data_IF_447218465540
#
_entry.id   IF_447218465540
#
_cell.length_a   1.000
_cell.length_b   1.000
_cell.length_c   1.000
_cell.angle_alpha   90.00
_cell.angle_beta   90.00
_cell.angle_gamma   90.00
#
_symmetry.space_group_name_H-M   'P 1'
#
loop_
_entity.id
_entity.type
_entity.pdbx_description
1 polymer ?
#
# COMPACT_ATOMS: atom_id res chain seq x y z
N UNK A 1 -9.49 -11.90 -23.81
CA UNK A 1 -9.05 -10.60 -23.90
C UNK A 1 -9.55 -9.88 -22.55
N UNK A 2 -9.02 -8.41 -21.97
CA UNK A 2 -9.63 -7.82 -21.35
C UNK A 2 -9.11 -8.21 -19.69
N UNK A 3 -8.20 -8.86 -19.67
CA UNK A 3 -7.74 -9.21 -18.33
C UNK A 3 -7.33 -7.54 -17.70
N UNK A 4 -7.15 -6.93 -19.09
CA UNK A 4 -6.69 -5.25 -18.21
C UNK A 4 -8.67 -4.71 -18.38
N UNK A 5 -9.04 -4.31 -17.45
CA UNK A 5 -8.47 -2.99 -17.04
C UNK A 5 -8.14 -2.65 -15.61
N UNK A 6 -7.46 -3.30 -14.98
CA UNK A 6 -6.42 -2.82 -13.52
C UNK A 6 -7.86 -2.74 -12.46
N UNK A 7 -7.15 -1.95 -11.19
CA UNK A 7 -8.45 -0.85 -10.89
C UNK A 7 -10.03 -1.49 -11.22
N UNK A 8 -10.41 -2.47 -10.86
CA UNK A 8 -11.28 -2.68 -9.42
C UNK A 8 -10.75 -2.15 -8.04
N UNK A 9 -9.26 -2.02 -8.56
CA UNK A 9 -8.90 -0.61 -7.23
C UNK A 9 -8.52 -0.49 -6.32
N UNK A 10 -9.97 -0.60 -5.69
CA UNK A 10 -10.22 -0.57 -3.47
C UNK A 10 -11.19 -2.16 -3.74
N UNK A 11 -11.75 -2.18 -4.20
CA UNK A 11 -12.36 -3.43 -3.93
C UNK A 11 -12.14 -4.71 -3.38
N UNK A 12 -11.00 -4.98 -4.12
CA UNK A 12 -10.38 -6.19 -3.44
C UNK A 12 -9.70 -6.08 -2.10
N UNK A 13 -9.08 -5.00 -2.22
CA UNK A 13 -7.90 -3.93 -1.03
C UNK A 13 -8.74 -4.05 0.41
N UNK A 14 -9.93 -3.95 0.65
CA UNK A 14 -11.15 -3.72 2.05
C UNK A 14 -11.36 -5.06 2.19
N UNK A 15 -11.38 -6.28 1.46
CA UNK A 15 -11.83 -7.13 2.06
C UNK A 15 -10.75 -8.14 2.63
N UNK A 16 -9.76 -8.25 1.52
CA UNK A 16 -8.57 -8.61 2.15
C UNK A 16 -7.60 -7.97 3.79
N UNK A 17 -8.51 -6.87 3.46
CA UNK A 17 -7.39 -6.24 4.77
C UNK A 17 -8.51 -6.09 5.73
N UNK A 18 -10.20 -6.38 5.67
CA UNK A 18 -10.66 -6.91 6.61
C UNK A 18 -10.50 -8.37 7.25
N UNK A 19 -10.34 -9.74 6.05
CA UNK A 19 -10.29 -10.53 6.31
C UNK A 19 -8.85 -10.63 6.71
N UNK A 20 -7.58 -9.81 7.25
CA UNK A 20 -6.88 -9.76 7.97
C UNK A 20 -6.90 -9.30 9.03
N UNK A 21 -7.45 -7.98 9.38
CA UNK A 21 -7.65 -7.29 10.35
C UNK A 21 -8.04 -7.79 11.61
N UNK A 22 -8.80 -8.79 11.80
CA UNK A 22 -9.65 -9.55 12.88
C UNK A 22 -7.61 -11.18 13.28
N UNK A 23 -7.60 -11.43 12.11
CA UNK A 23 -6.65 -12.07 12.20
C UNK A 23 -4.92 -11.47 12.45
N UNK A 24 -4.64 -10.64 12.12
CA UNK A 24 -3.26 -10.46 12.30
C UNK A 24 -2.92 -8.91 12.74
N UNK A 25 -3.59 -7.95 13.35
CA UNK A 25 -3.72 -6.58 13.88
C UNK A 25 -3.87 -6.96 15.65
N UNK A 26 -3.13 -6.09 16.45
CA UNK A 26 -3.25 -5.39 17.62
C UNK A 26 -4.06 -4.37 17.26
N UNK A 27 -4.59 -3.92 18.75
CA UNK A 27 -5.65 -2.38 18.52
C UNK A 27 -5.19 -1.46 17.75
N UNK A 28 -3.89 -1.02 18.26
CA UNK A 28 -3.16 0.10 17.40
C UNK A 28 -3.17 0.05 16.42
N UNK A 29 -3.05 -0.80 15.56
CA UNK A 29 -2.26 -1.41 13.78
C UNK A 29 -4.06 -1.25 13.34
N UNK A 30 -5.16 -2.09 14.03
CA UNK A 30 -6.19 -1.95 13.55
C UNK A 30 -6.89 -0.31 13.12
N UNK A 31 -6.49 0.23 14.55
CA UNK A 31 -6.97 1.93 14.02
C UNK A 31 -6.48 2.44 13.02
N UNK A 32 -5.21 2.28 13.10
CA UNK A 32 -4.43 3.11 11.55
C UNK A 32 -4.72 2.53 10.44
N UNK A 33 -5.06 1.07 10.35
CA UNK A 33 -5.73 0.67 9.16
C UNK A 33 -7.12 1.23 8.38
N UNK A 34 -7.74 1.41 10.01
CA UNK A 34 -9.35 1.87 9.62
C UNK A 34 -8.84 3.59 9.49
N UNK A 35 -8.04 4.27 9.73
CA UNK A 35 -7.90 5.50 8.88
C UNK A 35 -7.36 5.25 7.50
N UNK A 36 -6.36 4.85 7.66
CA UNK A 36 -5.84 4.43 6.01
C UNK A 36 -7.52 4.51 5.06
N UNK A 37 -8.45 3.18 5.81
CA UNK A 37 -9.11 3.17 5.04
C UNK A 37 -9.93 4.32 4.72
N UNK A 38 -10.31 5.15 5.71
CA UNK A 38 -11.61 6.80 5.59
C UNK A 38 -10.18 6.81 4.65
N UNK A 39 -9.06 7.08 4.13
CA UNK A 39 -8.41 7.95 3.24
C UNK A 39 -8.56 7.13 1.46
N UNK A 40 -9.02 5.96 1.68
CA UNK A 40 -9.18 5.39 0.38
C UNK A 40 -10.09 5.78 -0.17
N UNK A 41 -11.27 5.97 0.84
CA UNK A 41 -12.78 6.43 0.18
C UNK A 41 -12.44 8.23 0.09
N UNK A 42 -11.71 8.69 0.62
CA UNK A 42 -10.98 10.72 0.18
C UNK A 42 -11.44 10.72 -1.39
N UNK A 43 -12.00 12.01 -1.66
CA UNK A 43 -12.40 12.66 -2.79
C UNK A 43 -11.06 13.01 -3.51
N UNK A 44 -10.11 13.25 -2.68
CA UNK A 44 -8.86 14.07 -3.30
C UNK A 44 -8.06 12.41 -3.59
N UNK A 45 -7.65 12.61 -4.90
CA UNK A 45 -6.37 11.84 -5.63
C UNK A 45 -5.17 11.54 -4.66
N UNK A 46 -4.87 12.79 -4.09
CA UNK A 46 -3.51 12.78 -3.13
C UNK A 46 -4.00 11.70 -2.39
N UNK A 47 -4.77 11.88 -1.24
CA UNK A 47 -5.16 11.35 -0.03
C UNK A 47 -5.61 9.85 -0.40
N UNK A 48 -6.07 9.50 -1.66
CA UNK A 48 -6.47 7.92 -1.85
C UNK A 48 -5.45 7.23 -2.20
N UNK A 49 -4.15 7.82 -3.00
CA UNK A 49 -3.01 7.81 -2.93
C UNK A 49 -2.26 7.63 -1.63
N UNK A 50 -2.01 8.25 -1.15
CA UNK A 50 -1.17 8.34 0.60
C UNK A 50 -1.61 6.87 1.43
N UNK A 51 -3.51 7.02 1.27
CA UNK A 51 -3.92 5.50 1.83
C UNK A 51 -3.49 4.00 1.67
N UNK A 52 -3.29 4.19 0.11
CA UNK A 52 -2.52 2.99 -0.61
C UNK A 52 -1.62 2.85 0.07
N UNK A 53 -0.47 3.44 -0.32
CA UNK A 53 0.48 3.42 0.59
C UNK A 53 1.13 3.13 1.51
N UNK A 54 0.06 4.18 2.76
CA UNK A 54 0.03 3.78 4.09
C UNK A 54 0.02 2.47 4.24
N UNK A 55 -1.30 1.49 3.90
CA UNK A 55 -1.74 0.54 3.72
C UNK A 55 -0.79 -0.96 3.28
N UNK A 56 -0.20 -0.33 2.36
CA UNK A 56 0.99 -1.31 1.76
C UNK A 56 1.93 -1.49 2.93
N UNK A 57 2.56 -0.33 3.08
CA UNK A 57 3.49 -0.14 4.08
C UNK A 57 2.97 -1.04 5.63
N UNK A 58 1.94 -0.73 6.24
CA UNK A 58 1.25 -1.82 7.25
C UNK A 58 1.20 -2.78 7.22
N UNK A 59 0.82 -3.05 6.17
CA UNK A 59 0.87 -5.00 5.89
C UNK A 59 2.33 -5.72 5.66
N UNK A 60 3.04 -4.83 4.69
CA UNK A 60 4.76 -5.32 4.84
C UNK A 60 5.28 -4.97 6.43
N UNK A 61 4.74 -4.36 7.31
CA UNK A 61 5.19 -4.02 9.12
C UNK A 61 4.78 -5.37 8.92
N UNK A 62 3.63 -6.18 9.13
CA UNK A 62 3.53 -7.11 9.99
C UNK A 62 3.51 -8.33 9.47
N UNK A 63 3.76 -8.74 8.15
CA UNK A 63 4.44 -10.14 7.51
C UNK A 63 6.01 -10.07 8.21
N UNK A 64 6.36 -8.76 8.28
CA UNK A 64 7.96 -9.01 9.15
C UNK A 64 7.80 -9.37 10.17
N UNK A 65 7.00 -9.09 11.14
CA UNK A 65 6.79 -9.34 12.45
C UNK A 65 6.32 -10.98 12.91
N UNK A 66 5.64 -11.27 11.47
CA UNK A 66 4.97 -12.76 11.48
C UNK A 66 5.73 -13.74 10.89
N UNK A 67 6.92 -13.26 10.06
CA UNK A 67 7.75 -13.83 9.41
C UNK A 67 8.14 -14.79 10.17
N UNK A 68 8.45 -16.28 9.97
CA UNK A 68 8.73 -17.60 10.53
C UNK A 68 10.05 -17.45 10.29
N UNK A 69 11.06 -17.13 8.89
CA UNK A 69 12.12 -16.86 8.74
C UNK A 69 12.70 -15.94 8.90
N UNK A 70 14.11 -15.86 8.67
CA UNK A 70 14.85 -14.55 8.64
C UNK A 70 14.43 -13.71 7.28
N UNK A 71 14.83 -14.29 5.98
CA UNK A 71 14.48 -14.03 5.21
C UNK A 71 13.41 -13.51 4.53
N UNK A 72 11.97 -14.52 5.65
CA UNK A 72 10.96 -13.58 4.78
C UNK A 72 10.66 -12.40 5.96
N UNK A 73 11.08 -11.96 6.70
CA UNK A 73 11.10 -10.85 7.64
C UNK A 73 11.96 -9.69 6.87
N UNK A 74 12.85 -10.17 6.49
CA UNK A 74 14.43 -9.08 5.62
C UNK A 74 13.64 -8.59 4.41
N UNK A 75 12.60 -9.41 3.34
CA UNK A 75 12.09 -9.13 3.04
C UNK A 75 10.71 -7.87 2.68
N UNK A 76 9.69 -8.46 3.95
CA UNK A 76 9.38 -7.87 4.10
C UNK A 76 9.62 -6.16 4.64
N UNK A 77 10.41 -6.01 5.68
CA UNK A 77 11.06 -5.00 6.27
C UNK A 77 11.70 -4.34 5.04
N UNK A 78 11.83 -4.88 3.59
CA UNK A 78 12.30 -3.82 2.71
C UNK A 78 11.31 -3.61 1.73
N UNK A 79 10.07 -4.36 2.10
CA UNK A 79 9.13 -3.60 1.05
C UNK A 79 8.06 -2.76 2.15
N UNK A 80 8.20 -2.47 3.72
CA UNK A 80 8.05 -1.63 4.34
C UNK A 80 9.05 -0.36 4.15
N UNK A 81 10.19 -0.35 4.12
CA UNK A 81 10.98 1.00 3.93
C UNK A 81 10.77 1.62 2.40
N UNK A 82 10.27 0.77 1.31
CA UNK A 82 10.28 1.19 -0.04
C UNK A 82 8.85 1.68 -0.26
N UNK A 83 7.59 1.43 0.84
CA UNK A 83 6.77 1.78 1.12
C UNK A 83 6.65 3.27 1.76
N UNK A 84 7.51 3.38 2.49
CA UNK A 84 7.68 4.76 3.37
C UNK A 84 8.60 5.40 2.49
N UNK A 85 9.18 5.20 1.87
CA UNK A 85 9.91 5.96 0.60
C UNK A 85 8.88 6.36 -0.36
N UNK A 86 7.98 5.82 -0.79
CA UNK A 86 7.26 6.24 -1.84
C UNK A 86 6.19 7.31 -0.85
N UNK A 87 5.87 7.69 0.64
CA UNK A 87 5.09 8.01 1.06
C UNK A 87 5.71 9.27 1.13
N UNK A 88 6.97 9.08 1.89
CA UNK A 88 8.11 10.48 1.52
C UNK A 88 7.56 11.21 0.15
N UNK A 89 7.91 10.19 -1.04
CA UNK A 89 8.22 11.19 -2.37
C UNK A 89 6.77 11.95 -2.56
N UNK A 90 5.82 11.20 -2.00
CA UNK A 90 4.49 11.52 -2.55
C UNK A 90 4.23 13.17 -2.07
N UNK A 91 5.35 13.24 -0.57
CA UNK A 91 4.74 14.28 -0.24
C UNK A 91 5.70 15.81 0.14
N UNK A 92 6.76 15.24 -1.11
CA UNK A 92 6.96 16.10 -1.92
C UNK A 92 6.78 17.55 -2.50
N UNK A 93 7.01 18.67 -2.20
CA UNK A 93 5.71 19.85 -2.97
C UNK A 93 6.21 19.76 -4.77
N UNK A 94 5.60 19.45 -5.58
CA UNK A 94 5.96 20.04 -6.51
C UNK A 94 5.05 21.01 -7.53
N UNK A 95 5.65 21.48 -7.91
CA UNK A 95 5.25 22.86 -8.79
C UNK A 95 4.50 22.56 -9.79
N UNK A 96 3.16 23.23 -10.37
CA UNK A 96 2.64 23.04 -11.57
C UNK A 96 1.53 21.54 -12.02
N UNK A 97 0.31 22.01 -12.71
CA UNK A 97 -0.98 20.90 -12.36
C UNK A 97 -0.34 19.54 -13.23
N UNK A 98 0.77 19.47 -14.32
CA UNK A 98 0.95 18.72 -15.05
C UNK A 98 2.52 18.17 -14.23
N UNK A 99 2.84 18.67 -13.84
CA UNK A 99 3.78 17.61 -12.62
C UNK A 99 3.05 17.09 -12.07
N UNK A 100 2.07 17.62 -11.03
CA UNK A 100 1.50 16.76 -10.19
C UNK A 100 0.96 15.94 -10.29
N UNK A 101 0.33 15.95 -11.53
CA UNK A 101 -0.22 14.43 -12.60
C UNK A 101 0.50 13.84 -12.65
N UNK A 102 1.67 14.13 -12.97
CA UNK A 102 2.80 12.91 -13.67
C UNK A 102 3.86 12.52 -12.16
N UNK A 103 3.86 13.34 -11.55
CA UNK A 103 4.49 12.51 -10.09
C UNK A 103 3.39 11.60 -9.43
N UNK A 104 2.08 11.91 -9.10
CA UNK A 104 1.37 10.69 -8.82
C UNK A 104 0.77 9.66 -9.49
N UNK A 105 1.31 9.90 -11.09
CA UNK A 105 1.55 8.64 -11.52
C UNK A 105 2.62 8.09 -11.46
N UNK A 106 3.52 8.61 -11.28
CA UNK A 106 4.58 7.79 -10.90
C UNK A 106 4.89 6.59 -10.08
N UNK A 107 4.77 7.51 -9.05
CA UNK A 107 4.02 6.87 -7.38
C UNK A 107 3.34 5.86 -7.47
N UNK A 108 2.43 5.37 -8.11
CA UNK A 108 1.04 4.98 -8.15
C UNK A 108 1.85 3.71 -9.05
N UNK A 109 2.28 3.85 -10.01
CA UNK A 109 3.59 3.03 -10.66
C UNK A 109 4.20 2.00 -10.23
N UNK A 110 4.90 2.86 -9.22
CA UNK A 110 6.36 2.40 -8.31
C UNK A 110 5.36 1.42 -7.41
N UNK A 111 4.21 2.33 -6.58
CA UNK A 111 3.50 1.26 -5.85
C UNK A 111 2.67 0.12 -6.13
N UNK A 112 2.50 0.24 -7.82
CA UNK A 112 2.05 -0.99 -8.26
C UNK A 112 2.99 -2.15 -8.38
N UNK A 113 4.11 -1.95 -8.62
CA UNK A 113 5.25 -2.87 -9.21
C UNK A 113 5.54 -3.65 -7.61
N UNK A 114 5.47 -2.39 -6.36
CA UNK A 114 5.86 -3.19 -5.02
C UNK A 114 4.68 -4.10 -4.89
N UNK A 115 3.18 -3.68 -5.09
CA UNK A 115 2.18 -4.44 -4.48
C UNK A 115 2.20 -6.01 -5.27
N UNK A 116 2.44 -5.91 -6.52
CA UNK A 116 2.97 -7.25 -7.53
C UNK A 116 3.68 -8.22 -7.18
N UNK A 117 5.18 -7.34 -6.62
CA UNK A 117 6.23 -8.54 -5.97
C UNK A 117 5.62 -9.30 -4.95
N UNK A 118 4.92 -7.91 -3.95
CA UNK A 118 4.38 -8.97 -2.64
C UNK A 118 2.98 -9.96 -3.20
N UNK A 119 2.43 -9.73 -4.19
CA UNK A 119 1.25 -10.79 -4.34
C UNK A 119 1.84 -11.88 -4.95
N UNK A 120 2.82 -11.70 -5.63
CA UNK A 120 3.75 -13.13 -6.51
C UNK A 120 4.58 -13.69 -5.17
N UNK A 121 4.89 -13.35 -4.24
CA UNK A 121 4.86 -14.08 -3.05
C UNK A 121 4.24 -14.75 -1.67
N UNK A 122 3.08 -14.20 -1.98
CA UNK A 122 1.97 -14.83 -1.39
C UNK A 122 1.19 -15.93 -1.96
N UNK A 123 0.98 -16.22 -3.10
CA UNK A 123 0.53 -16.97 -3.67
C UNK A 123 1.26 -18.19 -4.26
N UNK A 124 2.28 -18.12 -3.80
CA UNK A 124 3.29 -19.52 -3.50
C UNK A 124 3.14 -20.52 -2.61
#
# INVERSE_FOLDING_TARGET
MQTGRALAVVRKAAPTLALLAPKLLDAETRERLVEAGKGLAARSPRRQLAAKVEVTALLAERMAAEARTPEERDRAAAWNERARKLRIRLDLPVVGRKARAEHRRSVLEQLGRLQAEMDRELDV
#
